data_IF_487580428642
#
_entry.id   IF_487580428642
#
_cell.length_a   1.000
_cell.length_b   1.000
_cell.length_c   1.000
_cell.angle_alpha   90.00
_cell.angle_beta   90.00
_cell.angle_gamma   90.00
#
_symmetry.space_group_name_H-M   'P 1'
#
loop_
_entity.id
_entity.type
_entity.pdbx_description
1 polymer ?
#
# COMPACT_ATOMS: atom_id res chain seq x y z
N UNK A 1 25.23 -11.05 43.40
CA UNK A 1 24.02 -11.64 42.96
C UNK A 1 24.48 -11.77 41.40
N UNK A 2 24.95 -12.58 40.56
CA UNK A 2 25.15 -13.05 39.39
C UNK A 2 23.85 -12.40 38.13
N UNK A 3 24.67 -11.95 37.31
CA UNK A 3 24.42 -12.50 35.87
C UNK A 3 25.84 -12.06 35.01
N UNK A 4 27.32 -12.99 34.85
CA UNK A 4 27.32 -13.82 33.98
C UNK A 4 27.02 -14.21 32.61
N UNK A 5 27.79 -13.95 31.42
CA UNK A 5 28.45 -14.18 29.87
C UNK A 5 26.82 -14.61 29.22
N UNK A 6 27.29 -14.12 28.33
CA UNK A 6 28.12 -14.34 26.78
C UNK A 6 28.80 -13.68 25.84
N UNK A 7 29.63 -13.33 25.79
CA UNK A 7 30.27 -13.16 24.18
C UNK A 7 29.90 -13.94 22.87
N UNK A 8 30.12 -13.53 21.16
CA UNK A 8 31.08 -14.34 20.50
C UNK A 8 29.70 -14.07 19.36
N UNK A 9 30.59 -12.62 18.32
CA UNK A 9 31.53 -12.95 17.52
C UNK A 9 32.03 -11.74 16.93
N UNK A 10 32.99 -10.72 17.06
CA UNK A 10 34.17 -11.56 16.46
C UNK A 10 34.64 -10.66 15.44
N UNK A 11 35.16 -9.41 15.40
CA UNK A 11 36.33 -8.54 14.95
C UNK A 11 37.26 -7.85 15.91
N UNK A 12 38.48 -8.35 15.46
CA UNK A 12 39.67 -8.22 15.33
C UNK A 12 39.89 -6.91 14.76
N UNK A 13 40.04 -5.32 16.22
CA UNK A 13 40.18 -3.96 16.23
C UNK A 13 42.55 -4.26 16.50
N UNK A 14 42.98 -4.54 15.35
CA UNK A 14 44.34 -4.41 15.11
C UNK A 14 44.81 -2.75 14.81
N UNK A 15 45.71 -2.88 16.18
CA UNK A 15 46.33 -1.06 16.31
C UNK A 15 47.24 -0.92 15.45
N UNK A 16 47.48 0.44 15.06
CA UNK A 16 48.43 1.58 15.03
C UNK A 16 48.78 2.36 15.03
N UNK A 17 49.53 3.63 15.84
CA UNK A 17 49.52 4.67 15.53
C UNK A 17 50.97 4.87 15.96
N UNK A 18 50.82 6.54 15.44
CA UNK A 18 50.82 7.83 15.27
C UNK A 18 51.88 8.43 14.41
N UNK A 19 51.66 9.38 13.76
CA UNK A 19 52.16 10.54 12.68
C UNK A 19 52.47 10.52 11.40
N UNK A 20 52.47 11.66 10.73
CA UNK A 20 52.76 12.46 10.45
C UNK A 20 52.31 13.48 9.24
N UNK A 21 52.13 14.95 9.10
CA UNK A 21 51.45 15.61 8.61
C UNK A 21 51.73 15.27 6.99
N UNK A 22 50.25 15.31 6.33
CA UNK A 22 49.85 16.52 4.62
C UNK A 22 48.01 16.18 4.52
N UNK A 23 47.81 17.96 4.85
CA UNK A 23 46.74 18.52 4.16
C UNK A 23 46.50 18.58 2.62
N UNK A 24 46.19 17.56 2.38
CA UNK A 24 45.16 18.53 0.61
C UNK A 24 43.86 17.38 0.11
N UNK A 25 42.73 17.03 0.92
CA UNK A 25 41.90 16.99 -0.53
C UNK A 25 40.68 17.81 0.77
N UNK A 26 40.06 18.35 0.24
CA UNK A 26 38.52 18.82 0.74
C UNK A 26 38.16 18.24 -0.87
N UNK A 27 37.44 16.73 -1.40
CA UNK A 27 36.17 16.26 -1.68
C UNK A 27 36.62 15.21 -1.77
N UNK A 28 35.74 14.67 -0.22
CA UNK A 28 35.37 13.05 0.02
C UNK A 28 34.15 12.96 -0.48
N UNK A 29 33.86 11.95 -0.78
CA UNK A 29 32.73 10.97 -1.19
C UNK A 29 32.03 10.84 -0.31
N UNK A 30 30.79 12.05 0.34
CA UNK A 30 29.78 11.68 0.84
C UNK A 30 28.65 10.53 -0.05
N UNK A 31 29.38 9.44 -0.52
CA UNK A 31 28.16 8.46 -0.47
C UNK A 31 27.34 8.12 1.18
N UNK A 32 26.12 9.13 1.02
CA UNK A 32 25.90 9.35 2.68
C UNK A 32 25.31 7.52 1.91
N UNK A 33 25.40 6.87 2.97
CA UNK A 33 24.98 5.28 2.98
C UNK A 33 24.16 5.71 4.00
N UNK A 34 23.22 5.78 3.30
CA UNK A 34 21.44 5.58 4.04
C UNK A 34 22.01 4.43 4.73
N UNK A 35 21.71 4.23 5.82
CA UNK A 35 21.21 3.22 6.78
C UNK A 35 20.31 2.80 6.78
N UNK A 36 19.81 1.48 5.85
CA UNK A 36 18.74 1.31 5.22
C UNK A 36 18.38 0.82 7.16
N UNK A 37 18.08 1.77 8.29
CA UNK A 37 17.50 1.32 9.21
C UNK A 37 16.22 1.11 8.46
N UNK A 38 15.41 -0.58 8.75
CA UNK A 38 14.35 -0.97 8.24
C UNK A 38 13.27 -0.33 9.10
N UNK A 39 12.90 0.70 8.39
CA UNK A 39 11.50 0.85 8.92
C UNK A 39 10.52 0.02 9.08
N UNK A 40 10.20 -0.37 10.11
CA UNK A 40 9.37 -1.48 10.22
C UNK A 40 7.96 -0.91 9.29
N UNK A 41 7.53 -1.99 8.28
CA UNK A 41 6.51 -1.50 7.20
C UNK A 41 6.77 -0.79 6.13
N UNK A 42 8.10 -1.69 5.00
CA UNK A 42 8.19 -1.39 3.55
C UNK A 42 6.59 -0.78 3.02
N UNK A 43 6.79 0.05 2.00
CA UNK A 43 5.88 0.41 0.65
C UNK A 43 5.20 -0.59 0.11
N UNK A 44 6.68 -1.93 -0.30
CA UNK A 44 5.83 -2.90 -0.77
C UNK A 44 5.27 -3.88 -0.16
N UNK A 45 4.61 -4.08 1.28
CA UNK A 45 3.99 -4.86 2.04
C UNK A 45 2.86 -4.17 2.28
N UNK A 46 2.76 -3.02 2.28
CA UNK A 46 1.18 -2.34 2.22
C UNK A 46 0.72 -2.55 0.57
N UNK A 47 1.82 -2.49 -0.33
CA UNK A 47 1.26 -3.08 -1.85
C UNK A 47 0.55 -4.31 -2.10
N UNK A 48 1.36 -4.94 -0.97
CA UNK A 48 0.58 -6.44 -1.37
C UNK A 48 -0.34 -6.48 -0.28
N UNK A 49 -0.40 -5.92 0.88
CA UNK A 49 -2.12 -5.88 1.29
C UNK A 49 -3.09 -5.41 0.59
N UNK A 50 -2.66 -4.36 -0.06
CA UNK A 50 -4.08 -3.89 -1.14
C UNK A 50 -4.24 -4.94 -2.40
N UNK A 51 -3.36 -5.48 -2.87
CA UNK A 51 -3.31 -6.79 -3.97
C UNK A 51 -4.43 -7.58 -3.32
N UNK A 52 -3.99 -8.42 -2.36
CA UNK A 52 -4.61 -9.15 -1.45
C UNK A 52 -6.20 -8.99 -0.98
N UNK A 53 -6.34 -7.76 -1.04
CA UNK A 53 -7.87 -7.21 -0.38
C UNK A 53 -8.62 -7.08 -1.67
N UNK A 54 -7.73 -7.26 -3.06
CA UNK A 54 -8.52 -6.82 -4.37
C UNK A 54 -8.97 -7.79 -4.51
N UNK A 55 -7.52 -8.76 -4.64
CA UNK A 55 -8.25 -10.10 -4.96
C UNK A 55 -9.56 -10.85 -4.45
N UNK A 56 -9.36 -10.36 -2.91
CA UNK A 56 -10.72 -10.52 -2.14
C UNK A 56 -11.79 -10.49 -2.05
N UNK A 57 -11.92 -9.13 -3.10
CA UNK A 57 -12.86 -8.67 -3.61
C UNK A 57 -13.84 -9.22 -4.83
N UNK A 58 -12.76 -9.77 -5.20
CA UNK A 58 -13.71 -10.49 -6.72
C UNK A 58 -14.68 -11.51 -6.74
N UNK A 59 -15.62 -11.25 -7.43
CA UNK A 59 -17.13 -12.30 -7.18
C UNK A 59 -16.81 -13.09 -7.90
N UNK A 60 -15.90 -13.02 -9.04
CA UNK A 60 -15.44 -14.45 -10.02
C UNK A 60 -15.22 -15.56 -9.52
N UNK A 61 -14.17 -15.14 -8.11
CA UNK A 61 -13.71 -16.80 -7.76
C UNK A 61 -14.33 -17.18 -7.12
N UNK A 62 -14.59 -18.17 -7.10
CA UNK A 62 -15.75 -18.97 -6.14
C UNK A 62 -15.13 -19.31 -5.15
N UNK A 63 -14.12 -19.35 -4.72
CA UNK A 63 -13.45 -20.07 -3.22
C UNK A 63 -14.11 -18.63 -2.47
N UNK A 64 -14.42 -17.35 -2.75
CA UNK A 64 -14.80 -16.29 -2.09
C UNK A 64 -15.81 -16.11 -1.15
N UNK A 65 -16.13 -16.47 -0.03
CA UNK A 65 -17.45 -16.81 0.50
C UNK A 65 -18.03 -14.63 0.60
N UNK A 66 -19.55 -14.74 0.47
CA UNK A 66 -20.36 -13.37 0.67
C UNK A 66 -19.31 -12.64 1.94
N UNK A 67 -19.51 -13.14 3.00
CA UNK A 67 -18.77 -12.96 3.94
C UNK A 67 -17.19 -12.33 3.93
N UNK A 68 -16.08 -12.95 3.25
CA UNK A 68 -15.27 -12.68 3.25
C UNK A 68 -15.30 -11.48 1.96
N UNK A 69 -15.88 -11.37 1.00
CA UNK A 69 -16.66 -10.24 -0.38
C UNK A 69 -16.94 -8.63 0.77
N UNK A 70 -17.92 -9.54 1.95
CA UNK A 70 -18.21 -8.02 2.45
C UNK A 70 -16.79 -7.61 3.52
N UNK A 71 -16.47 -8.50 3.87
CA UNK A 71 -15.09 -8.10 4.63
C UNK A 71 -14.07 -7.31 4.10
N UNK A 72 -13.39 -7.53 2.98
CA UNK A 72 -12.76 -6.61 1.89
C UNK A 72 -13.27 -5.70 1.83
N UNK A 73 -14.69 -5.23 1.15
CA UNK A 73 -14.46 -3.99 0.71
C UNK A 73 -15.10 -3.29 1.75
N UNK A 74 -15.00 -3.83 2.83
CA UNK A 74 -15.51 -2.84 4.39
C UNK A 74 -13.53 -2.35 4.58
N UNK A 75 -13.21 -3.61 4.85
CA UNK A 75 -11.17 -2.90 5.17
C UNK A 75 -11.27 -2.09 4.19
N UNK A 76 -11.01 -2.45 3.04
CA UNK A 76 -10.53 -1.59 2.03
C UNK A 76 -11.44 0.06 2.23
N UNK A 77 -12.61 0.45 1.78
CA UNK A 77 -12.90 1.32 2.55
C UNK A 77 -12.76 2.31 3.60
N UNK A 78 -12.26 1.68 4.81
CA UNK A 78 -11.71 2.55 6.12
C UNK A 78 -10.44 2.40 5.73
N UNK A 79 -9.81 1.74 4.91
CA UNK A 79 -8.26 2.37 4.17
C UNK A 79 -8.33 3.24 3.50
N UNK A 80 -9.26 3.51 2.61
CA UNK A 80 -9.09 4.65 1.50
C UNK A 80 -9.48 5.80 2.55
N UNK A 81 -10.30 5.96 3.48
CA UNK A 81 -10.99 6.62 4.30
C UNK A 81 -10.02 7.61 5.23
N UNK A 82 -9.00 6.61 5.64
CA UNK A 82 -8.01 6.90 6.11
C UNK A 82 -6.26 7.51 5.70
N UNK A 83 -6.37 6.64 4.47
CA UNK A 83 -4.91 6.49 3.86
C UNK A 83 -5.56 7.98 2.81
N UNK A 84 -6.47 8.51 2.21
CA UNK A 84 -6.89 9.20 1.66
C UNK A 84 -6.27 10.28 0.88
N UNK A 85 -5.57 11.22 1.95
CA UNK A 85 -4.62 11.96 1.37
C UNK A 85 -3.06 11.46 0.79
N UNK A 86 -2.99 10.71 1.15
CA UNK A 86 -1.79 10.16 0.83
C UNK A 86 -1.45 9.08 0.07
N UNK A 87 -2.40 8.78 -0.57
CA UNK A 87 -2.29 8.11 -2.23
C UNK A 87 -1.79 9.06 -3.00
N UNK A 88 -2.04 10.35 -3.23
CA UNK A 88 -1.06 10.93 -4.23
C UNK A 88 0.28 10.86 -4.40
N UNK A 89 1.12 10.78 -2.92
CA UNK A 89 2.28 10.36 -2.92
C UNK A 89 2.89 9.11 -3.32
N UNK A 90 1.99 8.04 -3.46
CA UNK A 90 2.40 6.66 -3.93
C UNK A 90 1.63 6.28 -5.50
N UNK A 91 1.95 6.29 -6.44
CA UNK A 91 1.80 6.38 -7.48
C UNK A 91 1.35 4.38 -8.48
N UNK A 92 1.92 4.21 -7.12
CA UNK A 92 2.00 2.64 -7.33
C UNK A 92 0.81 2.00 -7.17
N UNK A 93 0.25 2.84 -5.83
CA UNK A 93 -0.69 2.54 -4.67
C UNK A 93 -2.03 2.79 -5.61
N UNK A 94 -1.86 4.45 -6.11
CA UNK A 94 -2.98 5.00 -6.86
C UNK A 94 -3.58 3.76 -8.16
N UNK A 95 -2.67 3.26 -9.25
CA UNK A 95 -2.53 2.79 -9.96
C UNK A 95 -3.49 1.58 -9.98
N UNK A 96 -3.33 0.75 -8.49
CA UNK A 96 -4.11 -0.41 -8.26
C UNK A 96 -5.22 -0.14 -7.75
N UNK A 97 -5.31 0.93 -7.00
CA UNK A 97 -6.63 1.37 -6.48
C UNK A 97 -7.43 1.64 -7.88
N UNK A 98 -6.86 2.86 -8.42
CA UNK A 98 -7.36 3.34 -9.65
C UNK A 98 -8.30 2.08 -10.80
N UNK A 99 -7.28 1.13 -10.91
CA UNK A 99 -7.91 0.43 -12.18
C UNK A 99 -8.17 -1.12 -11.70
N UNK A 100 -7.92 -1.76 -10.79
CA UNK A 100 -8.34 -2.99 -10.21
C UNK A 100 -9.40 -2.80 -9.26
N UNK A 101 -9.28 -2.05 -8.71
CA UNK A 101 -10.68 -1.81 -7.73
C UNK A 101 -12.11 -1.14 -8.20
N UNK A 102 -11.58 -0.42 -9.26
CA UNK A 102 -12.72 0.84 -9.98
C UNK A 102 -13.10 -0.98 -10.98
N UNK A 103 -12.46 -1.77 -11.56
CA UNK A 103 -12.93 -2.83 -12.54
C UNK A 103 -13.76 -4.01 -11.31
N UNK A 104 -13.27 -4.62 -9.99
CA UNK A 104 -14.13 -5.18 -9.03
C UNK A 104 -15.77 -3.55 -8.60
N UNK A 105 -15.50 -2.99 -8.49
CA UNK A 105 -16.38 -2.24 -8.32
C UNK A 105 -17.94 -2.53 -9.54
N UNK A 106 -17.30 -2.27 -10.50
CA UNK A 106 -18.37 -2.34 -11.89
C UNK A 106 -18.67 -3.69 -12.12
N UNK A 107 -18.04 -4.76 -12.00
CA UNK A 107 -18.08 -5.82 -12.00
C UNK A 107 -18.82 -6.58 -10.93
N UNK A 108 -19.15 -6.12 -9.26
CA UNK A 108 -20.04 -6.16 -8.51
C UNK A 108 -21.42 -5.37 -8.55
N UNK A 109 -21.56 -4.29 -9.43
CA UNK A 109 -22.66 -3.62 -9.89
C UNK A 109 -23.60 -4.28 -11.17
N UNK A 110 -22.91 -5.47 -11.34
CA UNK A 110 -23.36 -6.51 -12.33
C UNK A 110 -24.34 -7.82 -11.41
N UNK A 111 -23.60 -7.68 -9.81
CA UNK A 111 -23.99 -9.09 -9.21
C UNK A 111 -25.01 -8.49 -8.98
N UNK A 112 -26.59 -9.72 -8.59
CA UNK A 112 -27.81 -9.22 -8.03
C UNK A 112 -28.09 -8.89 -6.66
N UNK A 113 -26.91 -8.58 -5.37
CA UNK A 113 -26.63 -8.84 -4.21
C UNK A 113 -26.84 -6.92 -4.13
N UNK A 114 -27.89 -6.89 -3.57
CA UNK A 114 -27.75 -5.36 -2.63
C UNK A 114 -26.92 -5.30 -2.00
N UNK A 115 -26.35 -6.06 -0.84
CA UNK A 115 -25.83 -5.49 0.11
C UNK A 115 -24.16 -5.46 -0.84
N UNK A 116 -23.99 -6.23 -1.29
CA UNK A 116 -22.27 -6.23 -1.86
C UNK A 116 -22.76 -4.93 -2.89
N UNK A 117 -23.45 -4.59 -3.27
CA UNK A 117 -23.56 -3.61 -4.51
C UNK A 117 -23.75 -2.11 -3.63
N UNK A 118 -24.03 -1.96 -2.59
CA UNK A 118 -24.07 -0.63 -1.60
C UNK A 118 -23.13 -0.31 -1.46
N UNK A 119 -22.29 -1.57 -0.39
CA UNK A 119 -20.82 -1.44 -0.12
C UNK A 119 -20.17 -1.12 -1.24
N UNK A 120 -19.97 -1.73 -2.16
CA UNK A 120 -19.59 -1.50 -3.18
C UNK A 120 -19.15 -0.04 -3.66
N UNK A 121 -20.56 0.64 -3.71
CA UNK A 121 -21.00 1.28 -3.96
C UNK A 121 -20.50 2.46 -3.32
N UNK A 122 -20.54 2.68 -2.34
CA UNK A 122 -19.51 3.11 -1.24
C UNK A 122 -18.35 3.85 -1.31
N UNK A 123 -17.63 2.41 -1.77
CA UNK A 123 -16.61 2.45 -1.37
C UNK A 123 -15.87 3.25 -2.94
N UNK A 124 -16.38 2.80 -4.10
CA UNK A 124 -16.33 3.32 -4.98
C UNK A 124 -16.18 5.21 -5.08
N UNK A 125 -17.49 5.68 -4.41
CA UNK A 125 -17.91 6.93 -3.97
C UNK A 125 -17.04 8.31 -3.72
N UNK A 126 -16.23 6.99 -2.48
CA UNK A 126 -15.52 7.85 -1.52
C UNK A 126 -14.05 7.58 -2.30
N UNK A 127 -13.77 6.65 -3.30
CA UNK A 127 -12.41 6.73 -4.14
C UNK A 127 -12.32 7.58 -5.07
N UNK A 128 -13.57 7.75 -5.75
CA UNK A 128 -13.78 9.04 -6.67
C UNK A 128 -13.50 10.33 -6.11
N UNK A 129 -14.26 10.86 -4.77
CA UNK A 129 -14.15 12.01 -4.06
C UNK A 129 -12.64 12.22 -3.44
N UNK A 130 -11.98 11.39 -3.40
CA UNK A 130 -10.63 11.25 -2.83
C UNK A 130 -9.76 11.40 -3.89
N UNK A 131 -9.88 10.84 -5.07
CA UNK A 131 -9.11 10.92 -6.10
C UNK A 131 -9.50 11.67 -7.52
N UNK A 132 -10.39 12.58 -6.98
CA UNK A 132 -11.24 13.59 -8.10
C UNK A 132 -10.44 14.11 -9.26
N UNK A 133 -8.86 14.39 -9.14
CA UNK A 133 -7.98 15.04 -9.90
C UNK A 133 -7.85 13.84 -11.35
N UNK A 134 -7.68 12.67 -10.32
CA UNK A 134 -6.88 11.51 -11.72
C UNK A 134 -8.30 10.53 -12.25
N UNK A 135 -9.37 10.17 -12.02
CA UNK A 135 -10.22 9.44 -12.88
C UNK A 135 -11.16 10.16 -12.99
N UNK A 136 -11.59 11.13 -14.09
CA UNK A 136 -12.69 11.64 -14.74
C UNK A 136 -13.83 10.19 -15.34
N UNK A 137 -13.19 9.70 -16.21
CA UNK A 137 -13.83 9.01 -16.74
C UNK A 137 -14.14 7.54 -16.63
N UNK A 138 -13.57 7.16 -15.22
CA UNK A 138 -14.22 5.60 -14.66
C UNK A 138 -15.08 6.42 -13.74
N UNK A 139 -15.64 7.17 -13.36
CA UNK A 139 -16.31 8.05 -12.63
C UNK A 139 -17.43 8.07 -13.49
N UNK A 140 -17.58 8.89 -14.53
CA UNK A 140 -18.42 8.93 -15.76
C UNK A 140 -19.18 7.56 -15.95
N UNK A 141 -17.80 6.64 -16.74
CA UNK A 141 -18.60 4.80 -16.84
C UNK A 141 -19.60 4.25 -15.23
N UNK A 142 -18.25 4.77 -14.40
CA UNK A 142 -19.37 4.15 -13.10
C UNK A 142 -21.04 4.67 -12.41
N UNK A 143 -20.66 6.19 -13.30
CA UNK A 143 -22.68 7.10 -13.08
C UNK A 143 -23.24 6.37 -14.00
N UNK A 144 -23.42 5.88 -15.17
CA UNK A 144 -23.60 5.63 -16.42
C UNK A 144 -23.97 4.10 -15.53
N UNK A 145 -23.29 3.25 -15.28
CA UNK A 145 -23.55 1.90 -14.76
C UNK A 145 -24.74 1.67 -13.73
N UNK A 146 -25.04 3.17 -12.75
CA UNK A 146 -25.40 2.90 -11.44
C UNK A 146 -26.66 3.59 -11.99
N UNK A 147 -27.37 4.02 -13.48
CA UNK A 147 -28.32 5.03 -14.13
C UNK A 147 -28.95 3.81 -14.30
N UNK A 148 -28.40 3.07 -15.58
CA UNK A 148 -28.62 1.72 -16.43
C UNK A 148 -29.19 0.42 -15.24
N UNK A 149 -29.38 0.29 -14.24
CA UNK A 149 -29.91 -0.66 -13.26
C UNK A 149 -31.06 -0.03 -12.26
#
# INVERSE_FOLDING_TARGET
MQVLIETVDGVVVQKDSPADDHIDNLTEANSTTRVQLGEPYNLPCLRELFRFLTTLIDPKDPDNTDGMLRLGIQLLTVAVEVAGPLFPEFPTLLGLLSNEMCRYMCAVTSTGSLTLFTLAARLGLLTFQTLRIHIKFQQELFLDLLMKR
#
